data_IF_991550427502
#
_entry.id   IF_991550427502
#
_cell.length_a   1.000
_cell.length_b   1.000
_cell.length_c   1.000
_cell.angle_alpha   90.00
_cell.angle_beta   90.00
_cell.angle_gamma   90.00
#
_symmetry.space_group_name_H-M   'P 1'
#
loop_
_entity.id
_entity.type
_entity.pdbx_description
1 polymer ?
#
# COMPACT_ATOMS: atom_id res chain seq x y z
N UNK A 1 -32.84 -18.41 -25.11
CA UNK A 1 -32.25 -19.33 -23.70
C UNK A 1 -30.62 -19.09 -23.26
N UNK A 2 -29.82 -19.16 -24.94
CA UNK A 2 -28.16 -19.20 -24.90
C UNK A 2 -27.91 -17.74 -24.63
N UNK A 3 -28.52 -16.82 -24.86
CA UNK A 3 -27.82 -15.22 -24.89
C UNK A 3 -28.02 -14.80 -23.21
N UNK A 4 -29.13 -15.67 -22.69
CA UNK A 4 -29.21 -15.27 -21.10
C UNK A 4 -27.90 -16.20 -20.18
N UNK A 5 -27.37 -17.03 -20.39
CA UNK A 5 -26.78 -18.14 -19.81
C UNK A 5 -25.36 -17.43 -19.57
N UNK A 6 -25.32 -16.76 -21.09
CA UNK A 6 -23.86 -16.29 -21.28
C UNK A 6 -23.71 -14.85 -20.04
N UNK A 7 -24.60 -14.10 -20.32
CA UNK A 7 -24.79 -12.63 -19.88
C UNK A 7 -24.81 -13.13 -18.30
N UNK A 8 -25.72 -14.05 -17.73
CA UNK A 8 -25.65 -14.63 -16.62
C UNK A 8 -24.33 -15.07 -16.22
N UNK A 9 -23.66 -15.78 -16.67
CA UNK A 9 -22.17 -16.34 -16.38
C UNK A 9 -21.42 -15.08 -16.28
N UNK A 10 -21.27 -14.59 -17.14
CA UNK A 10 -20.33 -13.03 -17.99
C UNK A 10 -20.81 -12.30 -16.19
N UNK A 11 -21.79 -11.78 -15.94
CA UNK A 11 -22.30 -11.00 -14.93
C UNK A 11 -21.23 -11.83 -13.41
N UNK A 12 -21.68 -12.80 -13.30
CA UNK A 12 -21.08 -13.57 -12.33
C UNK A 12 -19.71 -13.80 -12.28
N UNK A 13 -19.41 -13.83 -13.05
CA UNK A 13 -17.93 -13.79 -13.40
C UNK A 13 -17.32 -12.74 -12.86
N UNK A 14 -17.98 -11.61 -13.61
CA UNK A 14 -17.14 -10.02 -13.23
C UNK A 14 -17.43 -9.64 -11.77
N UNK A 15 -18.46 -10.04 -11.15
CA UNK A 15 -18.77 -9.67 -9.68
C UNK A 15 -17.72 -10.35 -8.92
N UNK A 16 -17.43 -11.59 -9.04
CA UNK A 16 -16.91 -13.00 -7.91
C UNK A 16 -15.29 -12.43 -8.46
N UNK A 17 -15.14 -12.02 -9.66
CA UNK A 17 -13.84 -11.61 -9.61
C UNK A 17 -13.53 -10.15 -8.82
N UNK A 18 -14.23 -9.11 -8.90
CA UNK A 18 -13.72 -7.86 -8.06
C UNK A 18 -13.97 -8.79 -6.84
N UNK A 19 -14.62 -9.31 -6.52
CA UNK A 19 -14.56 -9.48 -4.78
C UNK A 19 -13.55 -10.53 -4.23
N UNK A 20 -13.07 -10.91 -5.01
CA UNK A 20 -11.98 -12.01 -4.80
C UNK A 20 -10.90 -10.78 -4.86
N UNK A 21 -11.47 -9.66 -6.19
CA UNK A 21 -10.15 -9.04 -5.79
C UNK A 21 -9.73 -8.26 -4.69
N UNK A 22 -10.61 -7.50 -4.12
CA UNK A 22 -11.29 -6.97 -2.92
C UNK A 22 -10.69 -7.54 -1.73
N UNK A 23 -11.15 -8.82 -1.88
CA UNK A 23 -10.74 -10.07 -0.36
C UNK A 23 -9.31 -10.08 -0.34
N UNK A 24 -8.43 -10.49 -1.84
CA UNK A 24 -7.11 -10.10 -1.96
C UNK A 24 -6.60 -9.45 -1.30
N UNK A 25 -6.91 -8.31 -1.28
CA UNK A 25 -6.30 -6.91 -1.22
C UNK A 25 -6.39 -6.57 0.21
N UNK A 26 -7.19 -6.78 0.59
CA UNK A 26 -7.98 -6.53 2.07
C UNK A 26 -6.86 -7.61 3.07
N UNK A 27 -6.93 -8.65 2.58
CA UNK A 27 -5.99 -9.79 3.18
C UNK A 27 -4.61 -10.05 3.64
N UNK A 28 -4.36 -8.88 1.92
CA UNK A 28 -2.61 -9.14 1.76
C UNK A 28 -2.32 -10.56 1.04
N UNK A 29 -2.83 -11.41 0.83
CA UNK A 29 -2.85 -12.72 -0.19
C UNK A 29 -1.52 -12.02 -1.72
N UNK A 30 -0.86 -12.98 -1.77
CA UNK A 30 -0.35 -13.08 -3.29
C UNK A 30 -0.66 -13.02 -4.31
N UNK A 31 -0.66 -11.82 -5.27
CA UNK A 31 -1.50 -12.21 -6.56
C UNK A 31 -0.95 -13.33 -7.49
N UNK A 32 -1.79 -13.68 -7.63
CA UNK A 32 -1.96 -15.34 -8.72
C UNK A 32 -3.17 -14.99 -9.92
N UNK A 33 -2.79 -14.38 -10.99
CA UNK A 33 -4.14 -13.93 -11.50
C UNK A 33 -4.81 -15.19 -12.37
N UNK A 34 -4.67 -16.16 -13.17
CA UNK A 34 -5.50 -17.12 -13.19
C UNK A 34 -6.10 -17.64 -12.34
N UNK A 35 -5.47 -17.64 -10.93
CA UNK A 35 -5.84 -18.67 -9.64
C UNK A 35 -7.59 -17.90 -9.44
N UNK A 36 -7.39 -16.59 -9.47
CA UNK A 36 -8.47 -15.50 -9.69
C UNK A 36 -9.31 -15.81 -10.21
N UNK A 37 -8.95 -15.86 -11.25
CA UNK A 37 -10.15 -16.23 -12.79
C UNK A 37 -10.71 -17.21 -12.27
N UNK A 38 -9.72 -18.48 -11.82
CA UNK A 38 -10.25 -19.79 -11.44
C UNK A 38 -11.45 -19.70 -10.76
N UNK A 39 -10.72 -18.94 -9.33
CA UNK A 39 -11.89 -18.62 -8.56
C UNK A 39 -13.22 -18.19 -8.55
N UNK A 40 -12.73 -17.09 -9.69
CA UNK A 40 -14.32 -16.78 -10.50
C UNK A 40 -15.05 -17.41 -10.94
N UNK A 41 -14.43 -18.04 -11.90
CA UNK A 41 -15.35 -19.37 -12.96
C UNK A 41 -15.99 -19.95 -12.02
N UNK A 42 -15.41 -20.27 -10.91
CA UNK A 42 -16.33 -21.64 -9.86
C UNK A 42 -17.65 -21.09 -9.36
N UNK A 43 -17.52 -19.71 -9.05
CA UNK A 43 -19.08 -18.86 -8.79
C UNK A 43 -19.92 -18.72 -9.29
N UNK A 44 -19.31 -18.42 -11.08
CA UNK A 44 -19.94 -18.10 -12.39
C UNK A 44 -20.70 -19.70 -12.22
N UNK A 45 -19.87 -20.66 -12.80
CA UNK A 45 -20.41 -22.13 -13.22
C UNK A 45 -21.67 -22.20 -12.28
N UNK A 46 -21.38 -22.13 -10.58
CA UNK A 46 -22.19 -22.77 -9.81
C UNK A 46 -23.83 -21.72 -9.70
N UNK A 47 -23.47 -20.41 -10.21
CA UNK A 47 -24.84 -19.75 -10.85
C UNK A 47 -25.51 -20.48 -11.84
N UNK A 48 -24.94 -20.35 -13.02
CA UNK A 48 -25.43 -20.77 -14.21
C UNK A 48 -25.85 -22.17 -13.82
N UNK A 49 -25.27 -23.04 -12.92
CA UNK A 49 -25.69 -24.52 -12.40
C UNK A 49 -27.16 -24.50 -11.71
N UNK A 50 -27.25 -23.54 -10.79
CA UNK A 50 -28.22 -23.21 -9.60
C UNK A 50 -29.32 -22.93 -10.26
N UNK A 51 -29.12 -22.08 -11.35
CA UNK A 51 -30.37 -21.30 -12.35
C UNK A 51 -30.96 -22.52 -13.33
N UNK A 52 -29.96 -23.38 -13.73
CA UNK A 52 -30.12 -24.25 -15.30
C UNK A 52 -31.31 -25.61 -14.59
N UNK A 53 -30.98 -25.78 -13.14
CA UNK A 53 -31.31 -27.05 -12.66
C UNK A 53 -31.87 -26.48 -11.02
N UNK A 54 -33.28 -26.26 -11.35
CA UNK A 54 -33.64 -25.62 -9.25
C UNK A 54 -34.34 -26.89 -9.19
N UNK A 55 -34.13 -28.09 -8.99
CA UNK A 55 -34.01 -29.21 -8.36
C UNK A 55 -33.74 -29.72 -7.14
N UNK A 56 -32.67 -29.01 -6.86
CA UNK A 56 -32.15 -29.23 -4.76
C UNK A 56 -33.41 -28.01 -4.20
N UNK A 57 -33.46 -29.20 -2.89
CA UNK A 57 -34.18 -28.56 -2.01
C UNK A 57 -33.57 -26.86 -1.78
N UNK A 58 -34.25 -26.28 -1.07
CA UNK A 58 -34.01 -24.62 -0.66
C UNK A 58 -32.30 -24.63 0.25
N UNK A 59 -32.68 -25.04 1.29
CA UNK A 59 -31.65 -25.76 2.54
C UNK A 59 -30.30 -25.99 1.70
N UNK A 60 -30.28 -27.49 1.07
CA UNK A 60 -29.37 -27.59 0.13
C UNK A 60 -28.62 -26.62 -0.98
N UNK A 61 -28.95 -26.24 -1.52
CA UNK A 61 -28.48 -25.47 -2.36
C UNK A 61 -27.68 -23.78 -1.56
N UNK A 62 -28.93 -23.59 -0.30
CA UNK A 62 -27.94 -22.58 0.43
C UNK A 62 -26.58 -23.54 0.91
N UNK A 63 -26.73 -24.33 1.92
CA UNK A 63 -25.39 -24.87 2.51
C UNK A 63 -24.25 -24.89 0.91
N UNK A 64 -24.67 -25.36 -0.52
CA UNK A 64 -23.21 -25.60 -1.62
C UNK A 64 -23.32 -23.95 -1.00
N UNK A 65 -24.12 -23.28 -1.89
CA UNK A 65 -23.13 -21.88 -2.39
C UNK A 65 -22.56 -20.87 -1.34
N UNK A 66 -23.10 -21.53 0.43
CA UNK A 66 -22.32 -20.58 0.90
C UNK A 66 -21.49 -21.47 1.95
N UNK A 67 -21.52 -22.14 1.99
CA UNK A 67 -20.53 -23.17 2.35
C UNK A 67 -19.50 -23.73 1.18
N UNK A 68 -19.71 -24.72 0.38
CA UNK A 68 -19.05 -25.48 -0.45
C UNK A 68 -18.36 -24.59 -1.41
N UNK A 69 -19.15 -23.86 -2.08
CA UNK A 69 -18.40 -22.82 -3.49
C UNK A 69 -17.50 -21.68 -2.96
N UNK A 70 -18.17 -20.90 -1.95
CA UNK A 70 -17.60 -19.74 -1.23
C UNK A 70 -15.68 -20.78 -1.04
N UNK A 71 -16.34 -21.59 0.26
CA UNK A 71 -14.53 -21.92 0.25
C UNK A 71 -14.25 -22.40 -0.84
N UNK A 72 -14.27 -22.98 -1.78
CA UNK A 72 -13.68 -23.76 -2.73
C UNK A 72 -12.91 -22.19 -3.95
N UNK A 73 -13.80 -21.33 -4.08
CA UNK A 73 -13.85 -20.24 -4.49
C UNK A 73 -12.51 -19.66 -3.81
N UNK A 74 -12.68 -19.62 -2.51
CA UNK A 74 -11.36 -18.98 -1.82
C UNK A 74 -9.66 -19.84 -1.99
N UNK A 75 -10.24 -20.89 -1.30
CA UNK A 75 -9.15 -21.85 -1.78
C UNK A 75 -8.29 -22.06 -3.20
N UNK A 76 -9.15 -21.98 -4.21
CA UNK A 76 -8.55 -21.83 -5.35
C UNK A 76 -7.75 -20.72 -5.09
N UNK A 77 -8.44 -19.58 -5.03
CA UNK A 77 -7.89 -18.35 -5.80
C UNK A 77 -6.58 -17.57 -4.55
N UNK A 78 -6.73 -18.10 -3.34
CA UNK A 78 -5.42 -17.84 -2.41
C UNK A 78 -4.77 -18.48 -1.73
N UNK A 79 -4.71 -20.08 -1.72
CA UNK A 79 -3.88 -21.01 -2.00
C UNK A 79 -3.86 -21.30 -0.10
N UNK A 80 -5.21 -21.19 0.66
CA UNK A 80 -5.33 -21.27 1.77
C UNK A 80 -5.68 -22.43 2.19
N UNK A 81 -4.87 -23.04 3.27
CA UNK A 81 -5.28 -24.86 3.13
C UNK A 81 -5.81 -25.14 5.10
N UNK A 82 -5.56 -24.18 5.93
CA UNK A 82 -5.51 -23.88 7.14
C UNK A 82 -6.81 -23.48 7.40
N UNK A 83 -7.70 -24.36 8.13
CA UNK A 83 -9.21 -24.05 8.41
C UNK A 83 -9.38 -22.28 8.72
N UNK A 84 -8.64 -22.23 10.28
CA UNK A 84 -8.83 -20.25 10.57
C UNK A 84 -8.62 -19.86 9.24
N UNK A 85 -7.54 -20.06 8.00
CA UNK A 85 -7.69 -19.00 7.64
C UNK A 85 -8.41 -18.93 6.40
N UNK A 86 -8.91 -20.89 6.02
CA UNK A 86 -9.82 -20.29 5.21
C UNK A 86 -11.45 -19.90 5.49
N UNK A 87 -11.67 -19.88 7.07
CA UNK A 87 -12.98 -19.11 7.82
C UNK A 87 -12.54 -17.48 7.51
N UNK A 88 -11.43 -17.15 8.17
CA UNK A 88 -11.00 -15.50 7.87
C UNK A 88 -11.08 -15.57 6.58
N UNK A 89 -10.87 -16.57 5.27
CA UNK A 89 -11.23 -15.35 3.93
C UNK A 89 -12.01 -16.10 3.03
N UNK A 90 -13.26 -16.84 3.71
CA UNK A 90 -14.52 -16.45 3.57
C UNK A 90 -15.43 -15.67 4.34
N UNK A 91 -15.21 -15.39 5.99
CA UNK A 91 -15.53 -14.30 5.89
C UNK A 91 -15.42 -12.79 5.46
N UNK A 92 -14.35 -12.39 4.79
CA UNK A 92 -13.93 -11.60 4.10
C UNK A 92 -14.69 -11.51 2.86
N UNK A 93 -14.70 -12.36 2.26
CA UNK A 93 -15.31 -12.89 0.95
C UNK A 93 -16.81 -11.87 1.37
N UNK A 94 -17.61 -12.56 2.32
CA UNK A 94 -18.67 -12.16 2.24
C UNK A 94 -18.95 -10.25 2.92
N UNK A 95 -18.06 -9.78 3.38
CA UNK A 95 -18.16 -9.01 3.41
C UNK A 95 -17.37 -8.21 2.88
N UNK A 96 -16.72 -8.41 1.89
CA UNK A 96 -16.51 -7.74 0.31
C UNK A 96 -17.86 -7.72 -0.78
N UNK A 97 -18.83 -9.12 -0.59
CA UNK A 97 -19.80 -9.23 -1.12
C UNK A 97 -21.16 -8.77 -1.04
N UNK A 98 -20.96 -8.51 0.23
CA UNK A 98 -22.20 -7.57 0.84
C UNK A 98 -21.82 -5.91 0.51
N UNK A 99 -20.60 -5.41 1.13
CA UNK A 99 -20.62 -4.16 0.57
C UNK A 99 -20.22 -3.78 -1.07
N UNK A 100 -19.58 -4.81 -1.82
CA UNK A 100 -20.27 -4.34 -3.42
C UNK A 100 -21.58 -4.56 -3.16
N UNK A 101 -22.43 -5.09 -3.36
CA UNK A 101 -23.39 -5.29 -3.66
C UNK A 101 -24.58 -4.19 -2.53
N UNK A 102 -24.03 -3.68 -1.64
CA UNK A 102 -24.37 -2.19 -1.02
C UNK A 102 -24.49 -1.32 -2.13
N UNK A 103 -22.91 -0.99 -2.83
CA UNK A 103 -22.66 0.00 -3.07
C UNK A 103 -23.30 0.35 -4.83
N UNK A 104 -23.00 -1.40 -5.33
CA UNK A 104 -24.19 -1.19 -6.53
C UNK A 104 -25.51 -1.01 -6.24
N UNK A 105 -26.31 -1.35 -5.08
CA UNK A 105 -27.40 -0.74 -5.05
C UNK A 105 -28.03 0.83 -4.99
N UNK A 106 -27.00 1.24 -3.78
CA UNK A 106 -26.81 2.79 -3.70
C UNK A 106 -26.79 3.62 -5.13
N UNK A 107 -26.01 3.26 -6.48
CA UNK A 107 -25.62 3.68 -7.79
C UNK A 107 -26.74 3.34 -8.22
N UNK A 108 -27.32 2.34 -7.84
CA UNK A 108 -28.97 2.01 -9.13
C UNK A 108 -29.93 2.94 -8.63
N UNK A 109 -29.88 3.01 -7.34
CA UNK A 109 -31.04 3.92 -6.51
C UNK A 109 -30.88 5.32 -6.56
N UNK A 110 -29.64 5.73 -6.39
CA UNK A 110 -29.73 6.64 -6.43
C UNK A 110 -28.84 7.87 -7.20
N UNK A 111 -28.51 7.13 -8.54
CA UNK A 111 -28.03 7.47 -9.58
C UNK A 111 -28.67 7.04 -10.88
N UNK A 112 -29.08 8.01 -11.75
CA UNK A 112 -29.48 7.69 -13.41
C UNK A 112 -29.28 5.92 -13.98
N UNK A 113 -28.18 5.72 -13.25
CA UNK A 113 -27.49 4.37 -13.51
C UNK A 113 -28.78 3.05 -13.62
N UNK A 114 -29.36 3.14 -12.78
CA UNK A 114 -30.78 2.13 -13.01
C UNK A 114 -32.27 2.29 -13.93
N UNK A 115 -32.45 3.50 -14.49
CA UNK A 115 -32.64 3.63 -15.35
C UNK A 115 -31.97 3.33 -16.87
N UNK A 116 -30.61 3.65 -16.81
CA UNK A 116 -30.30 3.53 -18.33
C UNK A 116 -29.73 1.90 -18.66
N UNK A 117 -30.11 0.78 -17.21
CA UNK A 117 -29.93 -0.50 -17.08
C UNK A 117 -31.08 -1.25 -17.23
N UNK A 118 -32.12 -0.48 -16.90
CA UNK A 118 -33.62 -1.17 -17.63
C UNK A 118 -33.71 -0.80 -19.04
N UNK A 119 -33.56 -0.04 -19.54
CA UNK A 119 -33.91 0.73 -20.99
C UNK A 119 -32.85 -0.73 -22.09
N UNK A 120 -31.92 -1.26 -20.66
CA UNK A 120 -30.94 -2.05 -22.35
C UNK A 120 -31.71 -3.40 -21.99
N UNK A 121 -31.90 -3.85 -20.79
CA UNK A 121 -32.95 -5.02 -20.64
C UNK A 121 -34.13 -5.17 -21.42
N UNK A 122 -34.53 -3.58 -21.67
CA UNK A 122 -36.08 -3.67 -22.49
C UNK A 122 -35.49 -3.80 -24.21
N UNK A 123 -34.03 -4.19 -24.51
CA UNK A 123 -33.86 -4.03 -25.89
C UNK A 123 -34.10 -2.54 -26.83
N UNK A 124 -34.90 -1.34 -26.17
CA UNK A 124 -34.36 -0.40 -26.96
C UNK A 124 -32.74 -0.05 -27.08
N UNK A 125 -32.34 -0.39 -28.26
CA UNK A 125 -31.02 -0.37 -28.34
C UNK A 125 -30.59 1.13 -29.30
N UNK A 126 -31.60 1.98 -29.57
CA UNK A 126 -31.64 3.54 -30.00
C UNK A 126 -31.14 4.67 -29.40
N UNK A 127 -31.05 4.59 -28.05
CA UNK A 127 -30.79 5.34 -27.09
C UNK A 127 -29.79 4.37 -25.91
N UNK A 128 -29.17 3.52 -26.68
CA UNK A 128 -28.37 2.57 -25.83
C UNK A 128 -26.87 3.41 -25.64
N UNK A 129 -26.81 3.69 -25.08
CA UNK A 129 -25.50 4.75 -24.35
C UNK A 129 -24.21 4.20 -25.36
N UNK A 130 -23.79 5.46 -26.22
CA UNK A 130 -22.39 5.42 -27.43
C UNK A 130 -21.57 5.01 -26.82
N UNK A 131 -20.91 4.29 -27.61
CA UNK A 131 -19.67 3.35 -27.21
C UNK A 131 -18.07 4.00 -26.65
N UNK A 132 -18.47 5.43 -26.80
CA UNK A 132 -17.45 6.11 -25.95
C UNK A 132 -17.23 6.55 -24.61
N UNK A 133 -18.69 6.27 -24.39
CA UNK A 133 -19.27 6.96 -22.87
C UNK A 133 -18.38 5.61 -21.96
N UNK A 134 -18.90 4.05 -22.31
CA UNK A 134 -17.87 2.87 -21.59
C UNK A 134 -16.53 2.96 -21.87
N UNK A 135 -16.15 3.55 -22.96
CA UNK A 135 -14.61 4.11 -22.95
C UNK A 135 -14.58 5.10 -21.89
N UNK A 136 -15.23 6.33 -21.70
CA UNK A 136 -14.84 6.90 -20.41
C UNK A 136 -15.14 6.38 -19.25
N UNK A 137 -15.90 5.66 -18.72
CA UNK A 137 -16.13 4.79 -17.55
C UNK A 137 -15.18 3.82 -17.34
N UNK A 138 -14.90 3.09 -18.51
CA UNK A 138 -13.72 2.30 -18.30
C UNK A 138 -11.78 3.02 -17.99
N UNK A 139 -11.83 4.04 -19.08
CA UNK A 139 -11.33 4.89 -18.86
C UNK A 139 -10.56 5.46 -17.64
N UNK A 140 -12.26 6.18 -16.63
CA UNK A 140 -12.10 6.16 -15.52
C UNK A 140 -12.63 5.69 -14.51
N UNK A 141 -12.59 4.79 -14.97
CA UNK A 141 -12.04 3.66 -13.36
C UNK A 141 -11.02 3.27 -13.43
N UNK A 142 -10.07 2.88 -14.77
CA UNK A 142 -8.43 2.58 -14.90
C UNK A 142 -8.37 3.69 -14.43
N UNK A 143 -8.48 4.94 -14.64
CA UNK A 143 -7.46 6.28 -13.83
C UNK A 143 -7.91 6.18 -12.92
N UNK A 144 -8.76 6.24 -11.87
CA UNK A 144 -9.73 6.06 -10.90
C UNK A 144 -8.91 5.11 -9.87
N UNK A 145 -8.60 4.51 -10.11
CA UNK A 145 -7.93 2.82 -9.39
C UNK A 145 -6.16 2.93 -9.80
N UNK A 146 -5.94 3.97 -10.77
CA UNK A 146 -4.33 3.84 -10.66
C UNK A 146 -4.26 5.41 -9.37
N UNK A 147 -5.24 6.11 -9.63
CA UNK A 147 -4.99 7.44 -8.72
C UNK A 147 -4.98 6.91 -7.59
N UNK A 148 -5.86 6.44 -7.19
CA UNK A 148 -6.39 5.78 -5.96
C UNK A 148 -5.36 4.90 -5.21
N UNK A 149 -4.67 4.10 -6.04
CA UNK A 149 -3.84 2.75 -5.75
C UNK A 149 -2.05 3.93 -5.42
N UNK A 150 -2.05 4.93 -5.92
CA UNK A 150 -0.68 5.65 -6.42
C UNK A 150 -1.01 6.73 -4.84
N UNK A 151 -2.58 6.77 -4.30
CA UNK A 151 -2.82 7.92 -3.49
C UNK A 151 -2.49 6.83 -1.82
N UNK A 152 -3.11 5.50 -1.82
CA UNK A 152 -2.98 4.61 -1.15
C UNK A 152 -1.27 3.61 -1.01
N UNK A 153 -0.61 3.69 -1.37
CA UNK A 153 0.59 3.47 -1.88
C UNK A 153 1.72 4.60 -1.43
N UNK A 154 1.21 5.99 -1.70
CA UNK A 154 1.94 6.64 -1.33
C UNK A 154 1.40 7.34 0.70
N UNK A 155 0.10 6.54 1.19
CA UNK A 155 -0.28 6.53 2.53
C UNK A 155 0.45 5.51 2.93
N UNK A 156 0.59 3.76 2.10
CA UNK A 156 1.09 2.59 2.50
C UNK A 156 2.48 2.15 2.58
N UNK A 157 3.58 3.60 1.62
CA UNK A 157 4.78 3.98 2.00
C UNK A 157 4.39 4.86 3.37
N UNK A 158 4.23 4.13 4.33
CA UNK A 158 4.78 4.84 5.58
C UNK A 158 5.99 5.14 5.87
N UNK A 159 6.15 6.52 5.57
CA UNK A 159 7.42 6.56 5.62
C UNK A 159 8.07 6.01 7.22
N UNK A 160 8.61 4.81 7.23
CA UNK A 160 9.84 4.64 7.64
C UNK A 160 10.95 5.42 7.88
N UNK A 161 11.14 6.63 9.19
CA UNK A 161 11.80 7.76 9.06
C UNK A 161 12.67 7.06 9.55
N UNK A 162 13.06 6.07 9.51
CA UNK A 162 14.25 5.22 9.34
C UNK A 162 15.22 4.63 8.03
N UNK A 163 16.59 5.44 8.14
CA UNK A 163 17.55 5.40 6.86
C UNK A 163 19.01 4.40 7.39
N UNK A 164 19.06 3.65 6.41
CA UNK A 164 20.41 2.57 7.07
C UNK A 164 21.45 4.40 6.66
N UNK A 165 22.36 4.90 7.00
CA UNK A 165 23.03 5.62 7.01
C UNK A 165 24.77 5.15 7.09
N UNK A 166 25.60 5.15 5.64
CA UNK A 166 26.78 5.30 5.80
C UNK A 166 27.48 5.98 5.70
N UNK A 167 28.48 6.14 6.99
CA UNK A 167 29.37 7.60 6.54
C UNK A 167 30.79 6.79 6.67
N UNK A 168 31.45 7.82 5.44
CA UNK A 168 32.76 8.21 5.05
C UNK A 168 33.73 8.80 5.48
N UNK A 169 34.73 8.80 6.14
CA UNK A 169 35.78 9.76 6.80
C UNK A 169 37.07 8.77 6.91
N UNK A 170 38.34 9.39 5.46
CA UNK A 170 39.78 8.92 5.81
C UNK A 170 39.50 7.81 5.71
N UNK A 171 38.82 7.31 4.16
CA UNK A 171 38.91 5.67 4.10
C UNK A 171 38.37 4.71 5.33
N UNK A 172 37.68 5.34 6.56
CA UNK A 172 37.08 4.63 6.81
C UNK A 172 35.52 4.97 6.54
N UNK A 173 34.39 3.32 7.22
CA UNK A 173 33.40 3.50 7.02
C UNK A 173 32.85 3.23 8.32
N UNK A 174 31.30 3.85 8.84
CA UNK A 174 30.53 3.14 9.63
C UNK A 174 29.34 3.12 9.31
N UNK A 175 28.40 2.50 9.64
CA UNK A 175 26.92 2.33 9.04
C UNK A 175 26.14 2.65 10.66
N UNK A 176 25.38 3.88 10.68
CA UNK A 176 23.91 3.77 11.30
C UNK A 176 22.80 3.55 10.90
N UNK A 177 21.73 3.66 12.13
CA UNK A 177 20.51 3.71 11.78
C UNK A 177 20.34 5.30 12.01
N UNK A 178 19.78 5.67 11.30
CA UNK A 178 19.24 7.46 10.91
C UNK A 178 18.16 7.18 11.40
N UNK A 179 17.58 8.65 12.04
CA UNK A 179 15.67 8.86 12.08
C UNK A 179 15.91 10.24 10.99
N UNK A 180 15.29 10.46 9.68
CA UNK A 180 14.56 11.69 9.67
C UNK A 180 13.95 12.45 10.12
N UNK A 181 14.55 13.58 11.23
CA UNK A 181 13.97 14.50 11.79
C UNK A 181 13.07 15.58 10.68
N UNK A 182 12.02 15.65 10.67
CA UNK A 182 11.47 16.82 9.75
C UNK A 182 11.48 17.99 10.78
N UNK A 183 11.99 18.29 12.18
CA UNK A 183 11.98 18.89 13.40
C UNK A 183 13.20 19.32 13.28
N UNK A 184 14.17 19.09 12.76
CA UNK A 184 15.83 19.31 12.56
C UNK A 184 15.89 20.05 11.64
N UNK A 185 16.00 21.82 11.87
CA UNK A 185 16.36 22.74 10.89
C UNK A 185 17.45 23.30 11.35
N UNK A 186 18.50 22.52 11.64
CA UNK A 186 19.78 22.68 12.40
C UNK A 186 20.97 23.52 10.38
N UNK A 187 21.40 24.54 10.31
CA UNK A 187 21.95 24.93 9.39
C UNK A 187 22.89 25.67 9.37
N UNK A 188 24.15 25.34 9.69
CA UNK A 188 25.73 25.94 9.71
C UNK A 188 25.38 27.74 9.39
N UNK A 189 25.53 28.85 10.27
CA UNK A 189 25.27 30.14 9.71
C UNK A 189 25.28 30.85 8.71
N UNK A 190 26.69 30.73 8.47
CA UNK A 190 27.34 31.27 7.42
C UNK A 190 27.08 30.72 5.73
N UNK A 191 27.48 29.64 5.90
CA UNK A 191 27.16 28.19 4.38
C UNK A 191 25.91 28.53 4.04
N UNK A 192 25.19 28.03 5.10
CA UNK A 192 23.36 27.43 5.41
C UNK A 192 23.69 26.15 5.02
N UNK A 193 24.54 25.18 5.20
CA UNK A 193 24.92 23.94 5.08
C UNK A 193 23.77 23.03 5.91
N UNK A 194 22.79 22.21 5.25
CA UNK A 194 22.41 21.61 6.26
C UNK A 194 23.14 20.47 7.14
N UNK A 195 22.82 20.61 8.31
CA UNK A 195 23.19 19.50 9.40
C UNK A 195 22.24 18.52 9.98
N UNK A 196 23.48 17.55 10.07
CA UNK A 196 23.05 16.08 10.28
C UNK A 196 23.57 16.15 11.67
N UNK A 197 22.65 14.90 12.64
CA UNK A 197 22.97 15.06 14.56
C UNK A 197 23.60 13.71 14.65
N UNK A 198 24.54 13.54 14.97
CA UNK A 198 24.82 12.11 15.41
C UNK A 198 25.48 11.73 17.17
N UNK A 199 25.16 10.72 17.22
CA UNK A 199 25.68 10.73 19.09
C UNK A 199 27.48 10.35 18.63
N UNK A 200 27.79 10.86 19.83
CA UNK A 200 29.39 10.43 20.08
C UNK A 200 29.86 9.17 20.02
N UNK A 201 29.13 8.20 20.27
CA UNK A 201 29.54 6.84 20.69
C UNK A 201 29.65 6.19 19.01
N UNK A 202 28.86 6.73 18.18
CA UNK A 202 28.94 5.63 16.95
C UNK A 202 29.74 6.79 16.06
N UNK A 203 30.22 8.02 16.15
CA UNK A 203 31.05 8.40 15.53
C UNK A 203 32.70 8.66 16.09
N UNK A 204 32.90 8.42 17.38
CA UNK A 204 34.14 8.46 17.87
C UNK A 204 35.14 7.35 17.40
N UNK A 205 34.75 6.06 16.66
CA UNK A 205 35.56 5.07 16.18
C UNK A 205 35.97 5.47 14.36
N UNK A 206 34.88 6.15 14.25
CA UNK A 206 35.07 6.72 12.53
C UNK A 206 36.33 7.89 12.38
N UNK A 207 36.32 8.83 13.34
CA UNK A 207 36.57 10.22 13.75
C UNK A 207 37.90 10.14 14.85
N UNK A 208 38.84 9.98 14.65
CA UNK A 208 39.60 9.55 15.92
C UNK A 208 40.38 10.69 15.79
N UNK A 209 40.80 11.15 14.77
CA UNK A 209 41.45 12.78 14.70
C UNK A 209 40.71 13.21 13.73
N UNK A 210 40.45 14.56 13.83
CA UNK A 210 39.79 15.45 13.14
C UNK A 210 39.62 17.16 12.77
N UNK A 211 40.18 16.76 11.30
CA UNK A 211 41.18 18.03 10.78
C UNK A 211 40.38 19.35 10.93
N UNK A 212 38.86 19.48 11.19
CA UNK A 212 38.05 20.86 11.15
C UNK A 212 37.07 20.65 11.94
N UNK A 213 36.76 21.55 12.96
CA UNK A 213 35.35 21.58 13.65
C UNK A 213 34.87 22.90 13.58
N UNK A 214 33.73 22.92 13.45
CA UNK A 214 32.75 23.92 13.44
C UNK A 214 31.66 24.23 14.41
N UNK A 215 31.84 24.67 15.66
CA UNK A 215 30.84 25.15 16.34
C UNK A 215 29.14 25.96 15.51
N UNK A 216 28.26 25.12 15.98
CA UNK A 216 27.09 24.89 15.56
C UNK A 216 25.88 25.24 16.12
N UNK A 217 25.75 27.05 16.03
CA UNK A 217 24.71 27.22 17.61
C UNK A 217 23.24 26.26 17.43
N UNK A 218 22.44 26.03 17.80
CA UNK A 218 21.57 25.46 18.03
C UNK A 218 20.52 25.72 19.49
N UNK A 219 19.11 25.45 19.23
CA UNK A 219 17.84 25.77 20.55
C UNK A 219 17.56 24.51 20.49
N UNK A 220 17.09 24.25 21.60
CA UNK A 220 16.41 22.50 21.70
C UNK A 220 15.20 23.12 22.97
N UNK A 221 14.47 22.61 23.60
CA UNK A 221 13.22 22.18 24.37
C UNK A 221 14.24 22.27 25.74
N UNK A 222 14.05 23.69 26.59
CA UNK A 222 14.74 23.64 27.77
C UNK A 222 16.14 24.47 27.66
N UNK A 223 17.06 24.57 26.57
CA UNK A 223 17.90 25.21 26.09
C UNK A 223 18.27 25.90 24.76
N UNK A 224 18.12 27.56 25.24
CA UNK A 224 17.90 28.13 24.36
C UNK A 224 19.35 28.28 23.27
N UNK A 225 20.65 28.65 24.33
CA UNK A 225 21.70 28.88 23.51
C UNK A 225 22.93 27.68 23.78
N UNK A 226 22.76 26.86 22.80
CA UNK A 226 23.07 25.77 22.86
C UNK A 226 24.42 25.81 21.64
N UNK A 227 25.17 24.92 21.74
CA UNK A 227 26.29 25.08 20.79
C UNK A 227 26.65 23.25 20.26
N UNK A 228 26.68 22.90 19.19
CA UNK A 228 27.41 21.27 18.66
C UNK A 228 28.72 21.81 17.78
N UNK A 229 29.43 21.16 18.74
CA UNK A 229 30.53 20.80 17.17
C UNK A 229 30.07 19.46 16.17
N UNK A 230 30.68 20.01 14.91
CA UNK A 230 30.19 19.84 13.63
C UNK A 230 31.44 19.47 12.95
N UNK A 231 31.30 18.54 12.11
CA UNK A 231 32.93 17.78 11.51
C UNK A 231 32.39 17.47 10.10
N UNK A 232 33.13 17.84 9.17
CA UNK A 232 32.91 17.67 7.83
C UNK A 232 33.04 15.80 7.38
N UNK A 233 32.21 15.62 7.36
CA UNK A 233 32.97 14.06 6.64
C UNK A 233 33.54 14.08 5.08
N UNK A 234 33.87 12.92 4.33
CA UNK A 234 34.34 13.13 2.86
C UNK A 234 32.75 12.28 2.14
N UNK A 235 32.01 11.77 2.64
CA UNK A 235 30.34 11.26 1.84
C UNK A 235 30.02 10.56 3.28
N UNK A 236 28.66 10.37 2.97
CA UNK A 236 27.55 9.74 3.47
C UNK A 236 26.59 9.60 2.38
N UNK A 237 26.22 7.79 2.64
CA UNK A 237 25.29 7.56 1.54
C UNK A 237 23.88 6.72 2.46
N UNK A 238 22.59 7.69 2.21
CA UNK A 238 21.25 7.02 2.65
C UNK A 238 20.74 6.59 2.09
N UNK A 239 20.45 5.18 2.44
CA UNK A 239 19.95 4.15 1.67
C UNK A 239 18.22 3.93 2.66
N UNK A 240 17.17 3.34 1.70
CA UNK A 240 16.12 3.28 2.34
C UNK A 240 15.62 2.40 1.19
N UNK A 241 15.32 0.77 1.79
CA UNK A 241 14.99 0.14 0.86
C UNK A 241 16.19 -0.28 -0.68
N UNK A 242 15.74 0.35 -2.09
CA UNK A 242 16.48 0.03 -3.02
C UNK A 242 17.03 1.64 -3.76
N UNK A 243 16.36 2.50 -3.02
CA UNK A 243 16.80 3.94 -3.52
C UNK A 243 18.12 4.38 -2.29
N UNK A 244 18.91 4.77 -3.01
CA UNK A 244 20.12 5.34 -2.27
C UNK A 244 20.68 6.94 -2.80
N UNK A 245 20.49 7.74 -1.46
CA UNK A 245 21.39 9.23 -1.85
C UNK A 245 22.47 9.48 -1.83
N UNK A 246 23.32 9.70 -1.93
CA UNK A 246 24.90 10.36 -1.82
C UNK A 246 25.10 11.81 -1.82
N UNK A 247 25.90 11.95 -0.47
CA UNK A 247 25.60 13.23 0.24
C UNK A 247 27.31 13.60 0.22
N UNK A 248 27.56 14.37 -0.83
CA UNK A 248 29.45 14.63 -0.72
C UNK A 248 29.58 15.43 0.38
N UNK A 249 30.71 15.75 1.11
CA UNK A 249 30.96 16.42 1.63
C UNK A 249 29.94 16.79 2.84
N UNK A 250 29.07 16.09 3.87
CA UNK A 250 28.18 16.48 4.62
C UNK A 250 28.55 17.02 6.21
N UNK A 251 28.26 17.82 6.67
CA UNK A 251 28.53 18.66 7.72
C UNK A 251 27.62 17.74 8.67
N UNK A 252 28.01 17.49 9.78
CA UNK A 252 27.84 16.18 10.72
C UNK A 252 27.60 16.69 12.19
N UNK A 253 26.87 17.47 12.89
CA UNK A 253 27.21 17.70 14.33
C UNK A 253 27.04 16.49 15.44
N UNK A 254 28.07 16.81 16.36
CA UNK A 254 28.05 15.33 17.34
C UNK A 254 27.62 15.61 18.87
N UNK A 255 26.63 14.89 19.21
CA UNK A 255 25.92 15.14 20.29
C UNK A 255 26.51 14.07 21.46
N UNK A 256 27.06 14.72 22.46
CA UNK A 256 27.06 13.69 23.69
C UNK A 256 25.84 12.82 24.27
N UNK A 257 24.65 13.19 24.49
CA UNK A 257 23.36 12.75 24.74
C UNK A 257 23.34 11.38 23.50
N UNK A 258 22.20 10.58 24.32
CA UNK A 258 21.85 9.44 23.44
C UNK A 258 20.94 10.36 23.07
N UNK A 259 20.43 9.84 21.76
CA UNK A 259 19.47 10.12 20.69
C UNK A 259 17.74 9.61 21.15
N UNK A 260 18.10 7.92 21.09
CA UNK A 260 17.01 7.43 21.08
C UNK A 260 17.21 6.58 22.69
N UNK A 261 16.11 6.92 23.54
CA UNK A 261 16.09 6.02 24.80
C UNK A 261 16.10 4.29 24.53
N UNK A 262 15.41 4.07 23.31
CA UNK A 262 15.66 2.25 23.14
C UNK A 262 16.77 2.12 22.35
N UNK A 263 17.66 3.34 21.95
CA UNK A 263 18.88 2.84 20.87
C UNK A 263 18.23 2.60 19.45
N UNK A 264 17.12 2.87 19.20
CA UNK A 264 16.74 2.45 17.80
C UNK A 264 17.55 3.05 16.51
N UNK A 265 17.80 4.43 16.86
CA UNK A 265 18.62 5.08 15.82
C UNK A 265 20.14 6.03 16.98
N UNK A 266 20.90 6.22 15.82
CA UNK A 266 22.12 6.92 16.68
C UNK A 266 22.43 8.09 15.90
N UNK A 267 21.32 8.32 14.87
CA UNK A 267 21.45 9.77 13.80
C UNK A 267 19.95 10.11 13.13
N UNK A 268 20.56 11.65 13.43
CA UNK A 268 18.94 12.82 12.52
C UNK A 268 19.50 12.94 11.70
N UNK A 269 18.60 12.87 10.35
CA UNK A 269 19.05 13.44 9.31
C UNK A 269 18.02 14.38 9.35
N UNK A 270 18.92 15.48 8.92
CA UNK A 270 18.41 16.66 7.89
C UNK A 270 17.28 16.23 6.90
N UNK A 271 16.40 17.11 6.62
CA UNK A 271 15.32 16.63 5.44
C UNK A 271 15.70 16.78 4.19
N UNK A 272 16.18 17.81 4.09
CA UNK A 272 17.04 18.75 2.23
C UNK A 272 18.57 17.99 2.44
#
# INVERSE_FOLDING_TARGET
MNLYIDVLFLTNFAMDFLVLSIVRRGMKYRLIWWRMILGAILGAAWAVFAAAFPFLPLWLEMVITYLAVSTLMVMTAFDVKRPKEIGKAVSALYLAAVTTAGIMDALYQHTKAGYYIEQILRGNGQEAMPFYRLIFIAAGTYFGIRCFLRQISAMLKGKNNFYEVTMHYRGKKKVVTALLDTGNRLYEPVSRRAVHVVTYEAIRELCESVSEVVYIPYGSVGKSDGVLPGIFLDEMEVRQGDEVKVIERPLVAVCKKTLSVNGEYQMLLHEE
#
